data_IF_914764578579
#
_entry.id   IF_914764578579
#
_cell.length_a   1.000
_cell.length_b   1.000
_cell.length_c   1.000
_cell.angle_alpha   90.00
_cell.angle_beta   90.00
_cell.angle_gamma   90.00
#
_symmetry.space_group_name_H-M   'P 1'
#
loop_
_entity.id
_entity.type
_entity.pdbx_description
1 polymer ?
#
# COMPACT_ATOMS: atom_id res chain seq x y z
N UNK A 1 -16.77 6.55 -10.21
CA UNK A 1 -16.17 6.10 -8.98
C UNK A 1 -15.15 4.80 -10.16
N UNK A 2 -13.95 4.99 -9.83
CA UNK A 2 -12.81 4.15 -10.87
C UNK A 2 -13.20 2.98 -10.40
N UNK A 3 -12.77 1.83 -11.40
CA UNK A 3 -12.69 0.38 -11.00
C UNK A 3 -11.91 0.03 -10.23
N UNK A 4 -11.92 -1.20 -9.42
CA UNK A 4 -10.27 -2.08 -9.22
C UNK A 4 -9.56 -2.00 -10.35
N UNK A 5 -9.34 -2.39 -11.50
CA UNK A 5 -8.27 -2.70 -12.56
C UNK A 5 -7.99 -1.01 -12.64
N UNK A 6 -8.85 -0.17 -13.30
CA UNK A 6 -7.83 0.96 -13.23
C UNK A 6 -7.24 1.64 -11.80
N UNK A 7 -7.46 1.60 -11.09
CA UNK A 7 -6.87 1.33 -9.90
C UNK A 7 -5.32 0.74 -9.62
N UNK A 8 -5.56 -0.12 -10.26
CA UNK A 8 -4.32 -0.97 -9.96
C UNK A 8 -3.50 -0.41 -10.73
N UNK A 9 -4.06 -0.10 -12.05
CA UNK A 9 -2.71 0.29 -13.17
C UNK A 9 -2.10 1.54 -12.91
N UNK A 10 -2.76 2.40 -12.08
CA UNK A 10 -2.98 3.86 -11.43
C UNK A 10 -1.26 3.52 -10.29
N UNK A 11 -1.86 2.77 -9.34
CA UNK A 11 -1.07 2.24 -8.63
C UNK A 11 0.28 1.56 -9.10
N UNK A 12 0.24 0.59 -10.08
CA UNK A 12 1.97 0.16 -10.39
C UNK A 12 2.69 1.18 -11.44
N UNK A 13 1.78 1.85 -11.79
CA UNK A 13 2.91 3.24 -12.84
C UNK A 13 2.96 4.06 -11.69
N UNK A 14 2.08 4.58 -10.82
CA UNK A 14 2.92 5.62 -9.30
C UNK A 14 4.53 4.97 -8.70
N UNK A 15 3.81 3.49 -8.18
CA UNK A 15 5.37 2.83 -7.98
C UNK A 15 5.96 2.70 -8.82
N UNK A 16 6.36 2.71 -10.07
CA UNK A 16 7.28 2.53 -11.30
C UNK A 16 7.92 3.73 -11.48
N UNK A 17 7.28 5.26 -11.13
CA UNK A 17 7.55 5.96 -10.61
C UNK A 17 8.45 6.61 -9.52
N UNK A 18 8.67 5.82 -8.24
CA UNK A 18 9.32 5.96 -7.29
C UNK A 18 8.36 5.86 -6.32
N UNK A 19 7.22 6.06 -6.43
CA UNK A 19 6.12 6.91 -5.10
C UNK A 19 5.66 5.35 -4.76
N UNK A 20 5.90 5.53 -3.00
CA UNK A 20 6.15 4.54 -1.80
C UNK A 20 4.52 4.90 -1.34
N UNK A 21 3.75 3.71 -1.35
CA UNK A 21 3.05 3.74 -0.28
C UNK A 21 2.29 2.94 0.82
N UNK A 22 2.03 3.97 2.26
CA UNK A 22 1.96 3.20 3.01
C UNK A 22 0.56 3.05 3.63
N UNK A 23 -0.47 2.35 4.08
CA UNK A 23 -1.75 2.38 4.67
C UNK A 23 -1.50 2.36 6.30
N UNK A 24 -1.90 3.76 6.68
CA UNK A 24 -2.44 4.35 8.05
C UNK A 24 -3.98 4.52 8.31
N UNK A 25 -4.43 3.35 9.46
CA UNK A 25 -5.98 3.91 9.49
C UNK A 25 -6.44 3.58 8.60
N UNK A 26 -6.46 2.71 7.64
CA UNK A 26 -7.22 2.37 6.17
C UNK A 26 -6.87 3.46 4.98
N UNK A 27 -5.94 4.35 5.16
CA UNK A 27 -5.88 5.32 4.35
C UNK A 27 -4.40 5.55 3.67
N UNK A 28 -4.40 5.64 2.52
CA UNK A 28 -3.05 5.65 1.34
C UNK A 28 -2.17 6.80 2.10
N UNK A 29 -1.09 6.67 2.54
CA UNK A 29 -0.28 8.01 2.66
C UNK A 29 0.96 8.09 1.63
N UNK A 30 1.41 8.46 0.87
CA UNK A 30 2.58 8.77 0.39
C UNK A 30 4.15 8.82 1.20
N UNK A 31 4.60 8.22 0.88
CA UNK A 31 5.89 8.29 2.11
C UNK A 31 7.01 8.88 0.64
N UNK A 32 7.93 9.74 0.94
CA UNK A 32 8.73 10.55 0.03
C UNK A 32 9.55 10.97 0.74
N UNK A 33 11.19 10.93 0.99
CA UNK A 33 11.93 11.85 1.25
C UNK A 33 12.22 12.94 0.76
N UNK A 34 11.73 13.31 -1.12
CA UNK A 34 11.62 13.98 -2.02
C UNK A 34 10.49 14.40 -2.20
N UNK A 35 10.15 15.60 -2.34
CA UNK A 35 9.06 16.55 -3.07
C UNK A 35 8.82 15.91 -4.34
N UNK A 36 7.40 15.04 -4.15
CA UNK A 36 6.70 14.61 -5.54
C UNK A 36 6.45 15.07 -6.19
N UNK A 37 6.36 14.95 -7.78
CA UNK A 37 5.95 15.70 -8.89
C UNK A 37 4.30 15.84 -8.58
N UNK A 38 3.64 17.18 -8.77
CA UNK A 38 2.65 17.84 -8.49
C UNK A 38 1.43 17.14 -9.32
N UNK A 39 2.21 16.45 -10.71
CA UNK A 39 0.99 16.06 -11.67
C UNK A 39 0.87 14.23 -11.12
N UNK A 40 1.95 13.75 -10.71
CA UNK A 40 1.95 12.24 -9.95
C UNK A 40 0.92 12.38 -8.70
N UNK A 41 0.90 13.30 -7.64
CA UNK A 41 0.31 13.50 -6.53
C UNK A 41 -1.57 13.73 -7.15
N UNK A 42 -1.49 14.59 -7.89
CA UNK A 42 -2.83 14.83 -8.17
C UNK A 42 -3.45 13.48 -9.17
N UNK A 43 -2.77 12.48 -9.33
CA UNK A 43 -2.85 11.17 -9.93
C UNK A 43 -3.54 10.44 -8.65
N UNK A 44 -1.86 10.87 -8.29
CA UNK A 44 -2.72 9.57 -6.99
C UNK A 44 -3.83 10.52 -5.69
N UNK A 45 -4.26 11.43 -5.70
CA UNK A 45 -5.19 12.14 -5.13
C UNK A 45 -6.39 11.41 -5.69
N UNK A 46 -6.37 11.56 -6.73
CA UNK A 46 -7.75 11.16 -8.15
C UNK A 46 -8.25 9.69 -7.41
N UNK A 47 -7.28 8.75 -7.26
CA UNK A 47 -7.05 7.69 -7.22
C UNK A 47 -7.44 6.77 -6.01
N UNK A 48 -7.01 7.93 -4.91
CA UNK A 48 -7.00 7.34 -3.73
C UNK A 48 -7.94 6.13 -3.10
N UNK A 49 -9.60 6.40 -3.39
CA UNK A 49 -9.98 5.67 -2.50
C UNK A 49 -9.99 3.71 -2.87
N UNK A 50 -9.24 3.75 -4.22
CA UNK A 50 -8.89 2.84 -5.16
C UNK A 50 -7.97 2.04 -4.87
N UNK A 51 -7.05 2.75 -4.74
CA UNK A 51 -5.66 2.41 -4.19
C UNK A 51 -5.43 2.31 -2.61
N UNK A 52 -6.70 2.67 -2.09
CA UNK A 52 -6.30 2.47 -0.36
C UNK A 52 -7.28 1.04 0.04
N UNK A 53 -8.44 0.32 -0.85
CA UNK A 53 -8.86 -0.55 -1.48
C UNK A 53 -8.23 -1.87 -1.28
N UNK A 54 -6.87 -1.55 -2.68
CA UNK A 54 -5.89 -2.26 -3.14
C UNK A 54 -5.12 -2.73 -1.80
N UNK A 55 -4.54 -1.52 -1.00
CA UNK A 55 -3.42 -1.95 0.12
C UNK A 55 -4.26 -2.67 1.12
N UNK A 56 -5.48 -2.21 1.19
CA UNK A 56 -6.11 -3.18 2.37
C UNK A 56 -6.42 -4.71 2.21
N UNK A 57 -6.89 -4.59 1.13
CA UNK A 57 -7.09 -6.25 0.83
C UNK A 57 -5.40 -7.08 0.60
N UNK A 58 -4.09 -6.24 0.40
CA UNK A 58 -3.28 -6.64 0.15
C UNK A 58 -2.84 -7.04 1.88
N UNK A 59 -3.13 -5.85 2.49
CA UNK A 59 -2.73 -6.05 3.67
C UNK A 59 -3.37 -7.37 4.55
N UNK A 60 -4.81 -7.45 4.49
CA UNK A 60 -5.69 -9.00 4.85
C UNK A 60 -4.69 -10.06 4.29
N UNK A 61 -4.44 -9.96 3.19
CA UNK A 61 -3.85 -11.15 2.71
C UNK A 61 -2.40 -11.82 3.53
N UNK A 62 -1.81 -10.92 3.67
CA UNK A 62 -0.37 -10.79 4.29
C UNK A 62 -0.70 -11.42 5.70
N UNK A 63 -1.71 -10.54 6.39
CA UNK A 63 -2.36 -10.80 7.81
C UNK A 63 -2.48 -12.27 7.86
N UNK A 64 -2.86 -12.99 6.92
CA UNK A 64 -3.34 -14.27 7.02
C UNK A 64 -2.45 -15.26 6.61
N UNK A 65 -1.27 -14.95 6.10
CA UNK A 65 -0.50 -15.32 5.88
C UNK A 65 0.55 -15.77 7.03
N UNK A 66 0.97 -14.53 7.80
CA UNK A 66 1.45 -14.27 9.02
C UNK A 66 0.95 -14.97 10.07
N UNK A 67 -0.52 -15.00 9.85
CA UNK A 67 -0.89 -16.33 10.99
C UNK A 67 -0.43 -17.96 10.92
N UNK A 68 -0.39 -18.16 10.12
CA UNK A 68 -0.55 -19.44 9.72
C UNK A 68 1.44 -19.99 9.11
N UNK A 69 2.34 -18.82 9.35
CA UNK A 69 3.87 -18.70 8.81
C UNK A 69 4.52 -19.96 9.84
N UNK A 70 5.55 -19.85 9.61
CA UNK A 70 6.53 -20.70 10.45
C UNK A 70 7.56 -19.63 10.88
N UNK A 71 8.54 -19.35 12.20
CA UNK A 71 9.14 -18.86 12.79
C UNK A 71 9.88 -17.43 11.75
N UNK A 72 10.65 -18.03 10.89
CA UNK A 72 11.45 -17.19 9.78
C UNK A 72 10.46 -16.45 9.01
N UNK A 73 9.63 -17.23 8.52
CA UNK A 73 8.64 -16.65 7.26
C UNK A 73 7.64 -15.50 8.44
N UNK A 74 7.23 -15.85 9.77
CA UNK A 74 6.64 -15.19 10.48
C UNK A 74 7.29 -13.46 11.19
N UNK A 75 8.24 -13.59 11.18
CA UNK A 75 9.55 -12.38 11.41
C UNK A 75 8.97 -11.72 10.23
N UNK A 76 9.48 -12.03 9.13
CA UNK A 76 9.49 -10.99 7.23
C UNK A 76 7.93 -10.55 7.49
N UNK A 77 6.93 -11.70 7.43
CA UNK A 77 5.43 -10.79 7.62
C UNK A 77 4.94 -9.89 8.21
N UNK A 78 5.72 -9.91 9.82
CA UNK A 78 5.63 -9.24 10.91
C UNK A 78 6.04 -7.94 10.36
N UNK A 79 7.81 -7.23 9.45
CA UNK A 79 8.23 -6.22 9.32
C UNK A 79 7.09 -5.72 8.19
N UNK A 80 6.43 -6.41 7.44
CA UNK A 80 5.80 -6.20 6.36
C UNK A 80 4.21 -5.59 6.83
N UNK A 81 3.79 -5.82 7.85
CA UNK A 81 2.97 -5.50 8.09
C UNK A 81 2.52 -4.11 9.20
N UNK A 82 3.96 -4.19 9.62
CA UNK A 82 4.16 -2.96 10.52
C UNK A 82 4.87 -1.43 9.79
N UNK A 83 5.58 -1.97 9.05
CA UNK A 83 6.21 -1.08 8.37
C UNK A 83 5.57 -0.78 7.01
N UNK A 84 5.13 -0.77 6.56
CA UNK A 84 4.18 -0.98 5.44
C UNK A 84 2.20 -0.76 5.51
N UNK A 85 1.87 -1.41 6.31
CA UNK A 85 0.64 -1.21 6.60
C UNK A 85 0.44 -0.56 8.04
N UNK A 86 1.28 -0.38 8.80
CA UNK A 86 0.96 0.78 10.31
C UNK A 86 0.11 -0.32 11.42
N UNK A 87 0.37 -1.64 11.34
CA UNK A 87 -0.08 -2.99 11.96
C UNK A 87 0.34 -3.35 13.17
N UNK A 88 0.14 -2.72 14.35
CA UNK A 88 0.54 -3.09 15.43
C UNK A 88 0.77 -4.91 15.77
N UNK A 89 1.83 -5.72 15.97
CA UNK A 89 1.60 -6.90 15.87
C UNK A 89 2.23 -7.98 17.27
#
# INVERSE_FOLDING_TARGET
MFTINQSKEILNLLISKGIEFKLHNGMPVIYSKHKIDPNLFNIAKKYREGIARILIKEKESFYEKYKIACETEKGFLKIILEEKFNMNL
#
